data_IF_172869219150
#
_entry.id   IF_172869219150
#
_cell.length_a   1.000
_cell.length_b   1.000
_cell.length_c   1.000
_cell.angle_alpha   90.00
_cell.angle_beta   90.00
_cell.angle_gamma   90.00
#
_symmetry.space_group_name_H-M   'P 1'
#
loop_
_entity.id
_entity.type
_entity.pdbx_description
1 polymer ?
#
# COMPACT_ATOMS: atom_id res chain seq x y z
N UNK A 1 8.85 -8.62 -68.07
CA UNK A 1 8.69 -9.56 -67.31
C UNK A 1 7.70 -9.23 -66.19
N UNK A 2 6.63 -9.75 -65.64
CA UNK A 2 5.80 -9.59 -65.48
C UNK A 2 6.24 -9.43 -63.77
N UNK A 3 6.27 -8.86 -62.76
CA UNK A 3 5.76 -9.06 -61.68
C UNK A 3 4.75 -8.12 -60.77
N UNK A 4 3.39 -8.98 -60.48
CA UNK A 4 2.50 -8.42 -59.30
C UNK A 4 2.71 -8.25 -57.75
N UNK A 5 2.49 -7.35 -57.14
CA UNK A 5 1.67 -7.42 -56.09
C UNK A 5 0.81 -6.04 -55.66
N UNK A 6 0.06 -6.79 -54.85
CA UNK A 6 -0.98 -5.71 -54.95
C UNK A 6 -1.26 -4.53 -53.87
N UNK A 7 -2.18 -3.84 -53.69
CA UNK A 7 -2.33 -3.13 -53.19
C UNK A 7 -3.81 -3.76 -52.17
N UNK A 8 -3.13 -3.57 -50.64
CA UNK A 8 -4.37 -3.81 -49.86
C UNK A 8 -3.80 -2.68 -49.15
N UNK A 9 -4.82 -1.64 -48.80
CA UNK A 9 -5.13 -0.88 -48.30
C UNK A 9 -5.70 -1.52 -46.78
N UNK A 10 -4.53 -1.42 -45.94
CA UNK A 10 -5.59 -1.71 -44.65
C UNK A 10 -5.74 -0.29 -43.66
N UNK A 11 -7.07 -0.17 -44.10
CA UNK A 11 -7.88 1.01 -43.70
C UNK A 11 -7.88 0.60 -41.99
N UNK A 12 -6.85 0.95 -41.11
CA UNK A 12 -7.21 1.70 -39.69
C UNK A 12 -8.32 2.08 -39.46
N UNK A 13 -9.19 1.18 -38.46
CA UNK A 13 -10.01 2.25 -38.02
C UNK A 13 -9.89 2.58 -36.91
N UNK A 14 -9.56 3.99 -37.12
CA UNK A 14 -9.45 4.94 -35.99
C UNK A 14 -10.60 4.89 -34.88
N UNK A 15 -10.69 3.61 -34.38
CA UNK A 15 -12.06 3.96 -32.86
C UNK A 15 -11.05 4.87 -32.22
N UNK A 16 -11.60 6.08 -31.52
CA UNK A 16 -11.30 6.64 -30.01
C UNK A 16 -10.71 5.76 -29.36
N UNK A 17 -9.61 5.61 -28.97
CA UNK A 17 -9.55 4.89 -27.59
C UNK A 17 -9.74 5.77 -26.49
N UNK A 18 -11.02 5.84 -25.84
CA UNK A 18 -11.67 6.29 -24.67
C UNK A 18 -10.69 5.61 -23.76
N UNK A 19 -9.68 6.15 -23.29
CA UNK A 19 -9.15 5.61 -21.80
C UNK A 19 -9.74 6.29 -20.99
N UNK A 20 -11.29 5.82 -20.18
CA UNK A 20 -11.57 5.36 -19.02
C UNK A 20 -10.20 5.81 -17.90
N UNK A 21 -9.86 6.38 -17.30
CA UNK A 21 -8.94 6.67 -16.26
C UNK A 21 -9.91 7.22 -15.11
N UNK A 22 -10.19 5.86 -14.18
CA UNK A 22 -10.89 5.89 -12.92
C UNK A 22 -9.51 6.32 -12.17
N UNK A 23 -9.62 7.74 -11.36
CA UNK A 23 -8.65 8.30 -10.68
C UNK A 23 -9.43 8.15 -9.52
N UNK A 24 -8.68 6.80 -8.39
CA UNK A 24 -9.32 6.27 -7.65
C UNK A 24 -8.76 7.07 -6.19
N UNK A 25 -7.21 7.85 -6.54
CA UNK A 25 -6.54 8.60 -5.77
C UNK A 25 -6.86 9.77 -5.66
N UNK A 26 -7.64 10.61 -6.40
CA UNK A 26 -8.66 11.99 -6.23
C UNK A 26 -9.85 12.03 -5.91
N UNK A 27 -9.91 13.48 -5.61
CA UNK A 27 -11.18 14.01 -5.09
C UNK A 27 -11.76 14.79 -6.80
N UNK A 28 -13.35 14.56 -6.58
CA UNK A 28 -13.55 15.44 -8.24
C UNK A 28 -12.99 16.54 -8.54
N UNK A 29 -11.97 17.61 -7.64
CA UNK A 29 -11.84 18.57 -8.09
C UNK A 29 -10.04 18.51 -8.39
N UNK A 30 -9.54 16.92 -8.41
CA UNK A 30 -8.20 16.97 -8.48
C UNK A 30 -7.59 16.86 -7.60
N UNK A 31 -8.02 17.24 -6.26
CA UNK A 31 -6.90 17.39 -5.15
C UNK A 31 -6.91 15.52 -4.73
N UNK A 32 -5.28 14.98 -4.30
CA UNK A 32 -5.16 13.94 -3.67
C UNK A 32 -6.51 13.90 -2.43
N UNK A 33 -7.03 12.37 -2.26
CA UNK A 33 -7.54 12.34 -1.40
C UNK A 33 -6.90 12.06 0.15
N UNK A 34 -5.56 12.05 0.18
CA UNK A 34 -4.86 11.98 1.39
C UNK A 34 -3.55 12.37 1.12
N UNK A 35 -2.44 12.18 1.95
CA UNK A 35 -1.29 12.63 2.10
C UNK A 35 -0.77 11.60 0.89
N UNK A 36 0.95 12.03 0.30
CA UNK A 36 1.03 10.62 -0.22
C UNK A 36 2.28 10.08 0.96
N UNK A 37 2.33 9.11 0.90
CA UNK A 37 3.44 7.99 1.69
C UNK A 37 4.88 8.55 1.43
N UNK A 38 5.68 8.38 2.30
CA UNK A 38 6.95 9.14 1.90
C UNK A 38 7.91 8.05 1.46
N UNK A 39 8.91 8.54 0.46
CA UNK A 39 9.66 7.21 -0.43
C UNK A 39 8.62 6.57 -1.90
N UNK A 40 7.80 6.91 -2.00
CA UNK A 40 7.29 6.76 -3.08
C UNK A 40 6.19 7.63 -3.86
N UNK A 41 6.65 8.57 -4.92
CA UNK A 41 5.50 9.97 -5.23
C UNK A 41 4.27 9.51 -6.00
N UNK A 42 3.86 8.10 -6.46
CA UNK A 42 2.98 7.88 -7.31
C UNK A 42 1.73 7.02 -6.44
N UNK A 43 1.85 6.28 -5.82
CA UNK A 43 1.34 4.55 -5.78
C UNK A 43 0.26 4.89 -4.39
N UNK A 44 1.20 5.43 -3.23
CA UNK A 44 0.43 5.19 -1.68
C UNK A 44 0.48 6.47 -1.21
N UNK A 45 -0.90 6.58 -1.20
CA UNK A 45 -1.81 7.51 -0.76
C UNK A 45 -2.37 7.46 0.81
N UNK A 46 -2.12 7.87 1.93
CA UNK A 46 -2.60 7.58 2.79
C UNK A 46 -3.97 7.81 3.73
N UNK A 47 -5.34 6.86 3.38
CA UNK A 47 -6.22 7.41 3.15
C UNK A 47 -7.00 6.80 4.52
N UNK A 48 -6.61 6.06 5.54
CA UNK A 48 -7.16 5.21 6.58
C UNK A 48 -8.85 4.82 6.63
N UNK A 49 -9.69 6.08 6.66
CA UNK A 49 -10.85 5.57 6.44
C UNK A 49 -10.84 4.83 4.72
N UNK A 50 -10.57 4.41 3.98
CA UNK A 50 -10.82 3.70 2.70
C UNK A 50 -10.94 2.31 3.12
N UNK A 51 -10.20 1.92 4.01
CA UNK A 51 -9.99 0.01 4.73
C UNK A 51 -11.65 0.25 5.12
N UNK A 52 -11.97 1.07 5.65
CA UNK A 52 -13.61 0.33 6.22
C UNK A 52 -14.37 0.83 4.99
N UNK A 53 -14.46 1.96 4.42
CA UNK A 53 -15.41 1.89 3.33
C UNK A 53 -15.53 0.19 2.01
N UNK A 54 -13.97 -0.39 1.69
CA UNK A 54 -13.88 -1.50 1.05
C UNK A 54 -14.25 -2.47 1.86
N UNK A 55 -14.29 -2.89 3.03
CA UNK A 55 -14.66 -3.83 3.86
C UNK A 55 -16.34 -3.78 4.12
N UNK A 56 -17.05 -2.34 4.44
CA UNK A 56 -18.73 -1.67 4.23
C UNK A 56 -18.85 -2.42 2.78
N UNK A 57 -18.28 -2.08 1.79
CA UNK A 57 -18.67 -2.28 0.16
C UNK A 57 -18.56 -3.42 0.18
N UNK A 58 -17.43 -4.65 0.65
CA UNK A 58 -17.61 -5.97 0.37
C UNK A 58 -18.49 -6.59 1.01
N UNK A 59 -18.84 -6.29 2.62
CA UNK A 59 -20.18 -6.65 3.18
C UNK A 59 -21.38 -6.73 2.50
N UNK A 60 -21.26 -5.39 2.52
CA UNK A 60 -22.91 -5.28 0.83
C UNK A 60 -22.82 -6.18 -0.15
N UNK A 61 -21.93 -6.33 -0.81
CA UNK A 61 -21.78 -6.41 -2.14
C UNK A 61 -21.58 -8.15 -2.63
N UNK A 62 -21.14 -8.62 -1.56
CA UNK A 62 -20.51 -9.94 -1.50
C UNK A 62 -21.34 -10.85 -0.55
N UNK A 63 -22.15 -11.20 0.12
CA UNK A 63 -23.06 -11.56 0.69
C UNK A 63 -22.28 -11.45 2.34
N UNK A 64 -22.08 -10.77 2.90
CA UNK A 64 -20.61 -10.65 3.74
C UNK A 64 -20.20 -12.16 4.63
N UNK A 65 -18.79 -12.29 3.15
CA UNK A 65 -18.35 -13.16 3.41
C UNK A 65 -17.34 -13.26 4.51
N UNK A 66 -15.91 -14.03 5.04
CA UNK A 66 -15.08 -14.08 6.13
C UNK A 66 -14.07 -13.38 5.35
N UNK A 67 -13.35 -11.80 5.91
CA UNK A 67 -12.46 -11.22 5.34
C UNK A 67 -11.30 -11.83 6.45
N UNK A 68 -9.80 -11.53 5.88
CA UNK A 68 -8.65 -11.62 6.37
C UNK A 68 -8.34 -9.99 5.50
N UNK A 69 -7.55 -9.10 5.94
CA UNK A 69 -6.78 -8.45 5.60
C UNK A 69 -5.39 -9.11 5.57
N UNK A 70 -4.86 -9.39 4.52
CA UNK A 70 -3.58 -9.83 3.99
C UNK A 70 -2.36 -8.85 4.21
N UNK A 71 -2.66 -7.67 3.74
CA UNK A 71 -1.56 -6.73 3.92
C UNK A 71 -2.24 -5.38 4.01
N UNK A 72 -1.52 -4.54 4.96
CA UNK A 72 -1.45 -3.68 5.32
C UNK A 72 -0.18 -2.78 5.86
N UNK A 73 0.30 -1.42 6.02
CA UNK A 73 1.70 -0.76 5.78
C UNK A 73 1.56 0.62 5.30
N UNK A 74 2.33 0.99 5.47
CA UNK A 74 3.16 2.17 5.30
C UNK A 74 4.59 2.32 5.13
N UNK A 75 5.06 3.00 3.46
CA UNK A 75 6.38 3.28 2.85
C UNK A 75 7.23 4.69 3.61
N UNK A 76 8.55 4.10 3.69
CA UNK A 76 9.94 5.13 4.15
C UNK A 76 10.51 5.48 3.26
N UNK A 77 11.27 6.06 2.69
CA UNK A 77 12.50 6.18 1.92
C UNK A 77 13.88 5.58 2.34
N UNK A 78 14.18 4.72 1.77
CA UNK A 78 15.68 4.41 2.02
C UNK A 78 16.71 5.89 2.34
N UNK A 79 16.66 6.42 3.42
CA UNK A 79 17.79 7.55 3.87
C UNK A 79 19.16 6.96 4.02
N UNK A 80 20.04 6.83 3.17
CA UNK A 80 21.44 6.28 3.50
C UNK A 80 22.16 6.97 4.73
N UNK A 81 21.59 8.33 4.83
CA UNK A 81 22.64 9.33 5.80
C UNK A 81 21.16 9.66 7.09
N UNK A 82 20.83 8.77 7.22
CA UNK A 82 19.94 8.82 8.96
C UNK A 82 21.20 7.70 9.63
N UNK A 83 21.43 7.57 10.74
CA UNK A 83 21.68 7.15 11.49
C UNK A 83 21.29 6.44 11.60
N UNK A 84 21.56 5.12 12.34
CA UNK A 84 20.73 4.01 12.69
C UNK A 84 19.83 4.07 13.49
N UNK A 85 20.22 5.22 14.55
CA UNK A 85 18.97 5.27 15.52
C UNK A 85 18.07 6.43 15.02
N UNK A 86 18.60 7.10 13.95
CA UNK A 86 17.02 7.83 13.68
C UNK A 86 16.44 6.73 13.05
N UNK A 87 16.96 5.86 11.70
CA UNK A 87 16.30 4.98 10.97
C UNK A 87 15.18 3.99 11.88
N UNK A 88 15.42 3.85 12.99
CA UNK A 88 15.01 3.09 13.98
C UNK A 88 13.50 3.84 14.62
N UNK A 89 13.58 4.83 14.43
CA UNK A 89 12.41 5.67 14.90
C UNK A 89 11.22 6.07 13.72
N UNK A 90 10.29 4.99 14.00
CA UNK A 90 9.01 5.30 13.18
C UNK A 90 8.18 5.63 13.49
N UNK A 91 7.54 6.54 14.07
CA UNK A 91 6.11 6.92 14.40
C UNK A 91 5.02 7.02 13.67
N UNK A 92 5.36 7.32 12.57
CA UNK A 92 4.46 7.58 11.20
C UNK A 92 4.09 6.23 11.10
N UNK A 93 4.60 5.25 10.98
CA UNK A 93 4.30 3.81 10.87
C UNK A 93 3.06 3.86 12.03
N UNK A 94 3.55 3.62 13.73
CA UNK A 94 2.53 3.17 14.55
C UNK A 94 1.07 4.60 14.44
N UNK A 95 1.40 5.38 13.86
CA UNK A 95 0.36 6.14 13.63
C UNK A 95 -0.86 5.62 12.42
N UNK A 96 -0.07 5.79 11.13
CA UNK A 96 -0.85 4.70 10.19
C UNK A 96 -1.15 3.42 10.66
N UNK A 97 -0.80 2.53 11.32
CA UNK A 97 -1.23 1.17 12.03
C UNK A 97 -2.31 1.45 12.95
N UNK A 98 -2.12 2.48 13.53
CA UNK A 98 -3.16 3.24 14.85
C UNK A 98 -4.48 3.47 13.94
N UNK A 99 -4.30 4.71 12.80
CA UNK A 99 -5.54 4.88 12.07
C UNK A 99 -6.05 3.87 11.50
N UNK A 100 -5.65 2.79 10.81
CA UNK A 100 -6.17 2.16 9.91
C UNK A 100 -7.11 0.99 11.03
N UNK A 101 -6.27 0.64 11.99
CA UNK A 101 -6.72 -0.29 12.89
C UNK A 101 -8.38 -0.03 14.02
N UNK A 102 -8.54 1.15 14.14
CA UNK A 102 -9.44 2.28 14.12
C UNK A 102 -10.82 2.21 13.08
N UNK A 103 -10.38 2.13 12.37
CA UNK A 103 -11.34 1.83 10.99
C UNK A 103 -11.79 0.49 10.56
N UNK A 104 -11.03 -0.13 10.80
CA UNK A 104 -11.22 -1.90 10.71
C UNK A 104 -12.02 -2.35 12.07
N UNK A 105 -11.68 -1.31 12.90
CA UNK A 105 -12.54 -1.36 13.99
C UNK A 105 -14.01 -1.55 14.30
N UNK A 106 -14.09 -0.24 13.34
CA UNK A 106 -15.47 0.68 13.13
C UNK A 106 -16.33 -0.36 12.04
N UNK A 107 -14.94 -0.74 11.15
CA UNK A 107 -16.33 -1.47 9.98
C UNK A 107 -16.89 -3.08 10.66
N UNK A 108 -16.09 -3.61 11.76
CA UNK A 108 -16.42 -4.56 12.60
C UNK A 108 -17.53 -4.82 13.48
N UNK A 109 -17.85 -3.22 13.74
CA UNK A 109 -18.53 -2.63 14.71
C UNK A 109 -19.72 -2.81 13.83
N UNK A 110 -19.68 -2.44 12.26
CA UNK A 110 -20.80 -2.36 11.38
C UNK A 110 -21.19 -3.68 10.68
N UNK A 111 -20.50 -4.86 11.78
CA UNK A 111 -21.23 -6.16 10.76
C UNK A 111 -20.27 -6.64 9.53
N UNK A 112 -19.19 -6.25 9.69
CA UNK A 112 -18.26 -6.58 8.88
C UNK A 112 -17.81 -7.89 9.43
N UNK A 113 -17.79 -9.25 8.80
CA UNK A 113 -17.21 -10.37 9.38
C UNK A 113 -15.63 -10.71 9.22
N UNK A 114 -14.54 -10.19 10.24
CA UNK A 114 -13.52 -9.75 9.57
C UNK A 114 -12.60 -10.80 11.12
N UNK A 115 -11.99 -11.44 10.25
CA UNK A 115 -10.57 -12.64 11.08
C UNK A 115 -9.41 -12.50 11.29
N UNK A 116 -8.97 -11.78 10.44
CA UNK A 116 -7.47 -11.05 10.72
C UNK A 116 -6.63 -10.22 10.04
N UNK A 117 -5.81 -9.24 10.67
CA UNK A 117 -4.69 -8.51 9.79
C UNK A 117 -3.49 -9.10 9.93
N UNK A 118 -3.04 -8.58 8.86
CA UNK A 118 -1.48 -8.67 8.69
C UNK A 118 -1.17 -7.61 8.41
N UNK A 119 0.24 -7.51 8.79
CA UNK A 119 1.13 -6.25 8.95
C UNK A 119 2.16 -6.30 7.84
N UNK A 120 2.28 -5.41 6.77
CA UNK A 120 3.16 -5.21 5.28
C UNK A 120 3.83 -4.31 5.91
N UNK A 121 5.34 -5.31 6.01
CA UNK A 121 6.25 -6.17 6.30
C UNK A 121 6.59 -6.04 7.46
N UNK A 122 7.16 -7.81 7.50
CA UNK A 122 7.84 -7.70 8.66
C UNK A 122 9.04 -7.68 8.82
N UNK A 123 9.68 -7.73 7.92
CA UNK A 123 11.08 -7.31 7.58
C UNK A 123 11.42 -6.60 6.33
N UNK A 124 12.29 -5.75 5.91
CA UNK A 124 12.66 -5.02 4.42
C UNK A 124 12.92 -6.45 3.41
N UNK A 125 12.19 -6.14 2.08
CA UNK A 125 12.13 -7.14 1.98
C UNK A 125 12.57 -6.04 0.09
N UNK A 126 12.45 -6.65 -0.87
CA UNK A 126 12.82 -5.95 -2.35
C UNK A 126 11.87 -5.33 -3.05
N UNK A 127 11.13 -4.39 -2.98
CA UNK A 127 9.88 -4.09 -3.61
C UNK A 127 9.87 -3.65 -5.29
N UNK A 128 9.57 -4.68 -5.61
CA UNK A 128 9.04 -4.68 -7.05
C UNK A 128 10.38 -3.87 -7.58
N UNK A 129 9.46 -2.81 -8.78
CA UNK A 129 10.30 -2.37 -9.54
C UNK A 129 10.87 -1.05 -8.38
N UNK A 130 10.42 -0.91 -7.38
CA UNK A 130 11.03 0.32 -6.36
C UNK A 130 12.52 -0.27 -5.67
N UNK A 131 12.68 -1.67 -6.14
CA UNK A 131 14.04 -2.45 -5.34
C UNK A 131 13.91 -2.47 -3.91
N UNK A 132 15.50 -1.94 -3.48
CA UNK A 132 15.20 -1.55 -1.88
C UNK A 132 15.26 0.10 -1.63
N UNK A 133 14.56 0.68 -2.13
CA UNK A 133 14.58 2.25 -2.62
C UNK A 133 13.81 2.45 -1.34
N UNK A 134 12.10 1.56 -0.60
CA UNK A 134 11.45 1.32 -0.29
C UNK A 134 11.71 0.94 1.00
N UNK A 135 10.76 0.83 2.36
CA UNK A 135 11.33 0.44 3.44
C UNK A 135 9.60 0.70 4.24
N UNK A 136 8.91 -0.86 4.09
CA UNK A 136 7.78 -1.00 4.93
C UNK A 136 7.77 -1.68 6.41
N UNK A 137 8.84 -2.11 6.87
CA UNK A 137 9.16 -2.88 7.27
C UNK A 137 9.32 -2.80 9.22
N UNK A 138 8.81 -3.70 9.99
CA UNK A 138 8.57 -3.26 11.73
C UNK A 138 9.94 -3.79 12.11
N UNK A 139 10.78 -4.17 11.37
CA UNK A 139 12.38 -5.16 11.55
C UNK A 139 13.40 -4.45 10.55
N UNK A 140 14.20 -3.15 10.67
CA UNK A 140 15.08 -2.36 10.26
C UNK A 140 15.94 -3.83 9.55
N UNK A 141 16.66 -3.66 8.44
CA UNK A 141 17.58 -5.05 8.05
C UNK A 141 19.03 -4.13 7.61
N UNK A 142 20.01 -4.65 8.20
CA UNK A 142 21.43 -4.08 8.44
C UNK A 142 21.87 -4.84 7.24
N UNK A 143 21.93 -4.44 5.66
CA UNK A 143 22.43 -5.11 4.79
C UNK A 143 23.98 -5.28 4.20
N UNK A 144 25.10 -4.33 5.72
CA UNK A 144 26.12 -4.21 5.50
C UNK A 144 26.90 -5.31 6.65
N UNK A 145 25.90 -5.36 7.70
CA UNK A 145 26.18 -6.34 8.66
C UNK A 145 25.26 -7.54 8.76
N UNK A 146 25.48 -8.44 8.00
CA UNK A 146 25.29 -9.84 7.98
C UNK A 146 23.14 -9.38 7.73
N UNK A 147 22.89 -9.14 7.77
CA UNK A 147 21.39 -8.92 7.20
C UNK A 147 20.76 -8.92 8.71
N UNK A 148 21.26 -8.14 9.99
CA UNK A 148 20.77 -8.10 11.26
C UNK A 148 19.65 -8.16 11.31
N UNK A 149 18.50 -8.26 11.92
CA UNK A 149 17.11 -7.45 12.57
C UNK A 149 17.43 -6.67 13.66
N UNK A 150 16.99 -5.39 12.96
CA UNK A 150 16.63 -4.54 14.39
C UNK A 150 15.77 -4.37 14.36
N UNK A 151 14.90 -4.19 15.88
CA UNK A 151 13.10 -3.65 15.55
C UNK A 151 13.29 -2.27 15.77
N UNK A 152 12.55 -1.89 14.99
CA UNK A 152 12.01 -0.17 15.22
C UNK A 152 11.10 0.02 15.95
N UNK A 153 10.58 0.79 16.89
CA UNK A 153 9.80 1.63 17.25
C UNK A 153 8.53 0.76 17.35
N UNK A 154 8.02 0.59 16.16
CA UNK A 154 6.85 0.36 16.01
C UNK A 154 6.78 -1.50 16.02
N UNK A 155 7.75 -2.16 15.89
CA UNK A 155 8.07 -3.33 16.29
C UNK A 155 7.80 -3.63 18.00
N UNK A 156 8.25 -2.60 18.54
CA UNK A 156 8.39 -2.58 20.09
C UNK A 156 6.98 -2.23 20.47
N UNK A 157 5.86 -1.26 19.80
CA UNK A 157 4.98 -1.42 19.85
C UNK A 157 3.59 -1.92 19.73
N UNK A 158 3.74 -2.98 18.75
CA UNK A 158 2.98 -3.67 18.24
C UNK A 158 2.53 -5.05 19.07
N UNK A 159 3.54 -5.38 19.92
CA UNK A 159 3.33 -6.32 20.87
C UNK A 159 2.55 -6.06 22.56
N UNK A 160 2.87 -4.81 22.60
CA UNK A 160 2.34 -4.07 23.54
C UNK A 160 0.84 -3.90 22.93
N UNK A 161 0.73 -2.86 22.33
CA UNK A 161 -0.69 -2.73 21.53
C UNK A 161 -1.84 -4.21 21.22
N UNK A 162 -1.57 -5.21 21.17
CA UNK A 162 -1.79 -6.44 21.64
C UNK A 162 -2.14 -6.76 22.75
N UNK A 163 -1.98 -6.85 23.87
CA UNK A 163 -1.39 -7.29 25.05
C UNK A 163 -2.68 -6.52 25.69
N UNK A 164 -3.11 -5.23 25.52
CA UNK A 164 -4.13 -4.48 26.04
C UNK A 164 -3.23 -3.60 27.24
#
# INVERSE_FOLDING_TARGET
MLSLTQNLQKTELLLPQRSFSFNTDRKQNGDPIGPLAEGNSIIYIIYPQGVKKLLEFMNKNYRNPIIYITENGITEPKDNKLGLDAALKDPHRIENNLRHLYWINRAMKNGVNLKGYFHWALFDDYEWDDGYTLRFELYYIDYKNNLTRIPKESAKWLPKFLKG
#
